data_IF_863400636983
#
_entry.id   IF_863400636983
#
_cell.length_a   1.000
_cell.length_b   1.000
_cell.length_c   1.000
_cell.angle_alpha   90.00
_cell.angle_beta   90.00
_cell.angle_gamma   90.00
#
_symmetry.space_group_name_H-M   'P 1'
#
loop_
_entity.id
_entity.type
_entity.pdbx_description
1 polymer ?
#
# COMPACT_ATOMS: atom_id res chain seq x y z
N UNK A 1 40.80 21.70 44.15
CA UNK A 1 40.19 20.20 44.89
C UNK A 1 39.35 20.09 44.62
N UNK A 2 38.81 19.27 44.45
CA UNK A 2 37.60 18.39 44.04
C UNK A 2 37.03 17.30 44.79
N UNK A 3 36.87 17.77 45.95
CA UNK A 3 36.27 15.96 46.16
C UNK A 3 35.46 16.36 48.01
N UNK A 4 34.06 16.01 48.21
CA UNK A 4 32.84 14.77 48.11
C UNK A 4 32.04 15.08 49.53
N UNK A 5 31.21 14.98 49.09
CA UNK A 5 29.88 13.75 49.36
C UNK A 5 28.42 14.16 49.34
N UNK A 6 27.87 13.55 48.38
CA UNK A 6 26.08 13.15 49.01
C UNK A 6 26.33 12.01 49.45
N UNK A 7 25.22 11.72 50.16
CA UNK A 7 23.76 11.87 49.74
C UNK A 7 22.29 11.55 50.81
N UNK A 8 21.16 12.20 50.47
CA UNK A 8 20.30 12.09 51.30
C UNK A 8 18.91 11.86 50.27
N UNK A 9 18.21 11.11 49.95
CA UNK A 9 16.79 10.67 49.73
C UNK A 9 15.85 11.30 49.95
N UNK A 10 15.12 11.61 49.70
CA UNK A 10 13.53 11.09 50.13
C UNK A 10 12.22 11.17 48.58
N UNK A 11 11.34 10.26 48.74
CA UNK A 11 10.13 9.72 48.18
C UNK A 11 9.09 10.06 48.74
N UNK A 12 7.72 10.77 48.73
CA UNK A 12 6.42 10.57 49.17
C UNK A 12 5.89 11.18 48.74
N UNK A 13 4.29 10.67 47.92
CA UNK A 13 3.31 11.38 47.29
C UNK A 13 2.57 11.84 48.74
N UNK A 14 1.49 12.31 48.18
CA UNK A 14 0.38 12.96 49.10
C UNK A 14 -0.67 14.29 47.70
N UNK A 15 -1.68 13.53 47.86
CA UNK A 15 -2.95 14.11 46.94
C UNK A 15 -3.51 15.39 47.50
N UNK A 16 -3.70 16.67 46.67
CA UNK A 16 -4.82 17.34 47.10
C UNK A 16 -5.13 17.95 45.86
N UNK A 17 -6.56 18.31 46.04
CA UNK A 17 -7.61 18.84 45.00
C UNK A 17 -7.05 20.19 44.55
N UNK A 18 -7.31 20.43 43.49
CA UNK A 18 -7.14 21.93 42.84
C UNK A 18 -8.69 22.57 42.34
N UNK A 19 -9.20 23.36 42.74
CA UNK A 19 -10.10 24.14 42.23
C UNK A 19 -10.73 24.30 41.05
N UNK A 20 -11.83 24.17 40.51
CA UNK A 20 -12.86 24.69 39.55
C UNK A 20 -12.79 25.67 39.50
N UNK A 21 -12.49 26.32 38.57
CA UNK A 21 -12.34 28.03 37.80
C UNK A 21 -14.42 28.16 37.80
N UNK A 22 -15.15 29.54 38.57
CA UNK A 22 -16.12 29.57 39.01
C UNK A 22 -16.63 29.71 36.68
N UNK A 23 -17.50 29.44 36.60
CA UNK A 23 -18.30 30.43 35.54
C UNK A 23 -18.75 31.78 36.23
N UNK A 24 -18.68 32.99 35.30
CA UNK A 24 -19.61 33.94 35.51
C UNK A 24 -21.19 33.90 35.65
N UNK A 25 -21.44 34.32 37.07
CA UNK A 25 -22.92 34.22 37.75
C UNK A 25 -24.14 34.66 36.11
N UNK A 26 -23.62 35.27 35.42
CA UNK A 26 -24.82 35.30 34.42
C UNK A 26 -25.40 34.42 33.44
N UNK A 27 -25.37 32.96 33.59
CA UNK A 27 -25.36 32.18 33.32
C UNK A 27 -27.03 31.61 33.71
N UNK A 28 -26.91 31.58 35.28
CA UNK A 28 -27.85 30.83 35.91
C UNK A 28 -29.12 31.45 35.87
N UNK A 29 -29.68 32.42 35.19
CA UNK A 29 -30.84 33.16 35.88
C UNK A 29 -31.77 32.75 34.64
N UNK A 30 -31.62 32.16 33.73
CA UNK A 30 -32.37 31.75 32.17
C UNK A 30 -33.25 30.08 32.20
N UNK A 31 -32.71 29.56 33.67
CA UNK A 31 -32.90 28.19 33.56
C UNK A 31 -33.76 28.16 34.76
N UNK A 32 -35.02 28.74 34.54
CA UNK A 32 -36.30 28.39 35.35
C UNK A 32 -37.29 28.17 34.81
N UNK A 33 -37.26 26.66 34.46
CA UNK A 33 -38.81 25.93 33.43
C UNK A 33 -38.76 24.89 32.68
N UNK A 34 -37.54 24.25 32.58
CA UNK A 34 -37.62 23.33 31.81
C UNK A 34 -36.82 22.04 32.31
N UNK A 35 -37.85 21.24 33.29
CA UNK A 35 -38.23 19.70 33.57
C UNK A 35 -37.45 18.64 32.29
N UNK A 36 -36.34 18.52 32.06
CA UNK A 36 -36.08 17.69 31.34
C UNK A 36 -35.53 16.07 31.79
N UNK A 37 -36.28 15.30 31.57
CA UNK A 37 -35.86 13.73 31.87
C UNK A 37 -34.69 13.20 31.47
N UNK A 38 -33.67 12.76 32.00
CA UNK A 38 -32.19 12.69 31.64
C UNK A 38 -32.36 11.12 30.29
N UNK A 39 -31.58 11.51 28.86
CA UNK A 39 -31.38 10.34 27.51
C UNK A 39 -30.03 10.94 27.75
N UNK A 40 -29.72 9.63 27.22
CA UNK A 40 -28.19 9.24 27.75
C UNK A 40 -27.83 9.38 26.01
N UNK A 41 -28.23 9.95 24.95
CA UNK A 41 -27.95 10.21 23.93
C UNK A 41 -26.83 11.57 23.67
N UNK A 42 -25.59 11.60 22.96
CA UNK A 42 -24.42 12.49 23.24
C UNK A 42 -24.92 13.52 21.96
N UNK A 43 -26.07 13.40 21.09
CA UNK A 43 -26.59 13.81 19.72
C UNK A 43 -27.36 14.47 20.26
N UNK A 44 -28.48 14.63 21.49
CA UNK A 44 -29.82 14.91 21.64
C UNK A 44 -29.07 16.18 22.70
N UNK A 45 -28.49 15.75 23.48
CA UNK A 45 -27.60 17.47 24.22
C UNK A 45 -26.87 17.95 23.25
N UNK A 46 -26.05 17.83 22.38
CA UNK A 46 -25.29 19.00 21.32
C UNK A 46 -26.54 19.38 20.76
N UNK A 47 -27.51 18.70 20.40
CA UNK A 47 -28.65 19.59 19.53
C UNK A 47 -29.47 20.18 20.05
N UNK A 48 -29.82 20.31 21.78
CA UNK A 48 -30.46 20.92 22.67
C UNK A 48 -29.60 22.22 22.69
N UNK A 49 -28.39 22.15 22.93
CA UNK A 49 -27.11 23.16 23.47
C UNK A 49 -27.09 24.16 21.81
N UNK A 50 -27.04 23.31 20.86
CA UNK A 50 -26.61 24.66 19.37
C UNK A 50 -28.73 25.18 19.36
N UNK A 51 -29.49 24.87 19.79
CA UNK A 51 -30.64 25.41 19.82
C UNK A 51 -31.20 26.23 20.74
N UNK A 52 -30.71 26.34 22.07
CA UNK A 52 -30.59 27.15 23.09
C UNK A 52 -29.90 27.92 22.62
N UNK A 53 -28.47 27.41 22.11
CA UNK A 53 -27.39 29.35 21.51
C UNK A 53 -27.61 29.45 20.43
N UNK A 54 -28.73 28.76 19.51
CA UNK A 54 -29.49 30.25 18.17
C UNK A 54 -30.31 30.79 18.98
N UNK A 55 -31.15 30.60 20.00
CA UNK A 55 -32.02 31.22 20.46
C UNK A 55 -31.79 32.80 21.55
N UNK A 56 -30.70 32.28 21.84
CA UNK A 56 -29.84 33.57 22.60
C UNK A 56 -29.20 34.37 21.23
N UNK A 57 -28.39 34.30 20.74
CA UNK A 57 -27.64 34.75 19.55
C UNK A 57 -29.27 35.76 18.70
N UNK A 58 -30.24 34.98 18.65
CA UNK A 58 -31.58 35.64 17.82
C UNK A 58 -31.77 36.94 18.67
N UNK A 59 -31.95 36.89 20.21
CA UNK A 59 -32.47 37.09 21.72
C UNK A 59 -31.67 38.73 21.45
N UNK A 60 -30.23 37.86 21.33
CA UNK A 60 -29.10 39.30 21.67
C UNK A 60 -28.93 40.10 20.16
N UNK A 61 -29.13 39.58 19.15
CA UNK A 61 -29.49 40.11 17.76
C UNK A 61 -30.59 41.22 17.41
N UNK A 62 -31.84 41.63 18.61
CA UNK A 62 -32.66 42.62 18.35
C UNK A 62 -32.60 43.43 19.32
N UNK A 63 -31.37 43.77 20.09
CA UNK A 63 -30.98 44.17 21.36
C UNK A 63 -30.10 45.69 20.92
N UNK A 64 -29.15 45.73 19.83
CA UNK A 64 -28.27 46.88 19.86
C UNK A 64 -27.83 47.20 17.71
N UNK A 65 -27.83 48.46 18.07
CA UNK A 65 -27.34 48.79 16.61
C UNK A 65 -26.06 49.04 16.87
N UNK A 66 -25.09 48.70 16.21
CA UNK A 66 -23.75 48.89 15.76
C UNK A 66 -22.78 47.78 16.13
N UNK A 67 -22.43 46.72 16.48
CA UNK A 67 -21.62 45.72 16.53
C UNK A 67 -21.46 44.29 15.01
N UNK A 68 -22.53 44.67 13.99
CA UNK A 68 -22.01 43.65 13.01
C UNK A 68 -20.64 43.34 12.51
N UNK A 69 -20.13 44.10 12.62
CA UNK A 69 -18.42 43.82 11.45
C UNK A 69 -17.72 42.94 12.64
N UNK A 70 -17.69 43.64 13.58
CA UNK A 70 -16.64 42.92 14.82
C UNK A 70 -17.42 40.97 14.87
N UNK A 71 -18.27 41.22 15.21
CA UNK A 71 -18.73 39.41 14.88
C UNK A 71 -18.90 38.60 13.78
N UNK A 72 -18.98 39.70 12.53
CA UNK A 72 -18.73 38.87 11.75
C UNK A 72 -17.33 38.22 11.33
N UNK A 73 -16.12 39.20 11.90
CA UNK A 73 -15.02 38.71 11.67
C UNK A 73 -14.66 37.48 12.55
N UNK A 74 -15.11 37.59 14.07
CA UNK A 74 -15.05 37.07 15.09
C UNK A 74 -16.22 35.50 14.34
N UNK A 75 -16.96 35.49 13.81
CA UNK A 75 -17.39 34.04 13.38
C UNK A 75 -16.40 33.61 12.54
N UNK A 76 -16.22 34.39 11.61
CA UNK A 76 -14.54 34.01 10.29
C UNK A 76 -13.82 33.60 11.00
N UNK A 77 -13.19 34.00 12.26
CA UNK A 77 -11.94 33.56 13.01
C UNK A 77 -12.74 31.84 13.78
N UNK A 78 -13.40 31.70 14.19
CA UNK A 78 -14.15 31.02 14.78
C UNK A 78 -14.56 29.39 14.05
N UNK A 79 -15.00 29.91 12.76
CA UNK A 79 -15.27 28.95 11.49
C UNK A 79 -13.87 28.46 10.96
N UNK A 80 -12.92 29.42 10.72
CA UNK A 80 -11.04 29.23 10.70
C UNK A 80 -11.39 28.12 11.67
N UNK A 81 -11.05 28.54 13.16
CA UNK A 81 -10.87 27.42 13.96
C UNK A 81 -11.56 26.46 14.57
N UNK A 82 -12.58 26.17 13.54
CA UNK A 82 -13.62 24.69 13.50
C UNK A 82 -13.04 23.80 12.48
N UNK A 83 -12.16 25.04 11.09
CA UNK A 83 -11.53 23.79 10.01
C UNK A 83 -10.17 23.66 10.62
N UNK A 84 -9.73 24.36 11.03
CA UNK A 84 -8.58 23.68 11.98
C UNK A 84 -9.30 22.97 12.99
N UNK A 85 -10.21 22.32 13.54
CA UNK A 85 -10.32 21.31 14.23
C UNK A 85 -11.20 20.36 13.53
N UNK A 86 -10.04 19.45 12.87
CA UNK A 86 -10.60 18.76 11.73
C UNK A 86 -11.59 17.70 12.17
N UNK A 87 -12.69 18.22 11.22
CA UNK A 87 -13.97 17.10 10.96
C UNK A 87 -13.54 17.07 9.33
N UNK A 88 -12.14 16.70 9.08
CA UNK A 88 -11.68 15.63 8.36
C UNK A 88 -12.79 14.77 8.29
N UNK A 89 -13.79 13.99 7.37
CA UNK A 89 -14.29 12.78 7.31
C UNK A 89 -13.62 11.99 7.87
N UNK A 90 -13.43 11.33 8.81
CA UNK A 90 -12.24 10.28 9.07
C UNK A 90 -12.71 9.17 8.40
N UNK A 91 -12.18 9.34 6.94
CA UNK A 91 -11.82 8.05 6.69
C UNK A 91 -11.47 6.55 7.30
N UNK A 92 -12.64 5.91 7.72
CA UNK A 92 -12.02 4.46 8.37
C UNK A 92 -11.43 3.45 7.33
N UNK A 93 -10.01 2.57 7.88
CA UNK A 93 -9.04 2.10 7.11
C UNK A 93 -10.00 1.46 5.79
N UNK A 94 -9.24 1.59 4.77
CA UNK A 94 -9.61 0.87 3.51
C UNK A 94 -10.16 -0.85 3.60
N UNK A 95 -11.26 -1.01 3.72
CA UNK A 95 -11.91 -1.94 4.02
C UNK A 95 -12.06 -3.18 3.42
N UNK A 96 -11.31 -2.81 2.07
CA UNK A 96 -11.35 -3.49 0.93
C UNK A 96 -9.98 -4.36 0.78
N UNK A 97 -8.74 -3.70 0.97
CA UNK A 97 -7.44 -4.52 0.84
C UNK A 97 -7.68 -5.42 2.44
N UNK A 98 -8.12 -5.15 3.10
CA UNK A 98 -8.40 -6.29 4.55
C UNK A 98 -9.63 -6.93 4.05
N UNK A 99 -10.76 -6.77 3.49
CA UNK A 99 -11.60 -7.52 3.01
C UNK A 99 -11.18 -8.85 1.95
N UNK A 100 -10.26 -8.05 0.88
CA UNK A 100 -9.48 -8.76 -0.21
C UNK A 100 -8.88 -9.74 0.25
N UNK A 101 -8.09 -9.28 1.27
CA UNK A 101 -7.04 -10.33 2.40
C UNK A 101 -7.74 -11.59 2.53
N UNK A 102 -8.85 -10.84 3.24
CA UNK A 102 -10.30 -12.04 3.91
C UNK A 102 -11.05 -12.47 3.31
N UNK A 103 -10.86 -12.82 1.81
CA UNK A 103 -11.85 -13.18 0.66
C UNK A 103 -10.41 -14.40 -0.33
N UNK A 104 -9.56 -13.87 -0.13
CA UNK A 104 -8.03 -13.86 -0.95
C UNK A 104 -7.70 -15.54 -0.68
N UNK A 105 -7.23 -14.85 0.99
CA UNK A 105 -6.49 -16.24 1.73
C UNK A 105 -7.35 -17.29 2.21
N UNK A 106 -8.64 -16.83 2.98
CA UNK A 106 -9.64 -18.36 2.69
C UNK A 106 -9.88 -19.15 1.34
N UNK A 107 -10.15 -18.09 0.15
CA UNK A 107 -10.27 -18.81 -0.80
C UNK A 107 -8.95 -19.83 -1.81
N UNK A 108 -8.26 -19.25 -1.18
CA UNK A 108 -6.30 -19.43 -2.22
C UNK A 108 -6.49 -21.15 -1.16
N UNK A 109 -6.79 -20.88 0.34
CA UNK A 109 -6.64 -21.89 1.01
C UNK A 109 -7.45 -22.94 1.14
N UNK A 110 -8.51 -22.63 0.63
CA UNK A 110 -10.03 -24.02 -0.25
C UNK A 110 -9.44 -24.27 -0.87
N UNK A 111 -8.69 -24.13 -2.01
CA UNK A 111 -8.47 -24.49 -3.21
C UNK A 111 -7.11 -25.46 -3.13
N UNK A 112 -6.81 -25.29 -1.88
CA UNK A 112 -5.23 -25.67 -1.50
C UNK A 112 -5.89 -26.56 -1.06
N UNK A 113 -6.09 -27.21 -0.18
CA UNK A 113 -7.21 -28.20 0.63
C UNK A 113 -7.43 -28.96 -0.14
N UNK A 114 -8.58 -28.25 -1.19
CA UNK A 114 -9.08 -28.92 -2.54
C UNK A 114 -7.67 -29.46 -2.97
N UNK A 115 -6.76 -29.50 -3.31
CA UNK A 115 -5.51 -29.77 -4.19
C UNK A 115 -5.01 -30.82 -3.34
N UNK A 116 -4.70 -30.35 -2.03
CA UNK A 116 -3.89 -31.04 -1.38
C UNK A 116 -4.58 -32.36 -0.88
N UNK A 117 -6.02 -32.24 -0.21
CA UNK A 117 -6.82 -33.83 -0.69
C UNK A 117 -7.05 -34.15 -1.43
N UNK A 118 -7.00 -33.56 -3.07
CA UNK A 118 -6.68 -34.57 -3.88
C UNK A 118 -5.50 -34.96 -4.42
N UNK A 119 -4.38 -34.76 -3.68
CA UNK A 119 -3.02 -35.16 -3.71
C UNK A 119 -3.37 -36.21 -2.90
N UNK A 120 -3.31 -36.53 -1.83
CA UNK A 120 -3.32 -37.28 -1.09
C UNK A 120 -4.32 -38.72 -1.48
N UNK A 121 -5.31 -38.28 -1.42
CA UNK A 121 -6.63 -39.41 -2.50
C UNK A 121 -5.55 -39.81 -3.71
N UNK A 122 -5.03 -39.26 -4.31
CA UNK A 122 -4.04 -39.61 -5.46
C UNK A 122 -2.57 -40.44 -5.52
N UNK A 123 -1.96 -40.35 -4.23
CA UNK A 123 -0.71 -40.96 -4.32
C UNK A 123 -0.95 -42.20 -3.66
N UNK A 124 -0.95 -43.23 -4.38
CA UNK A 124 -0.39 -44.94 -3.58
C UNK A 124 1.31 -44.10 -3.82
N UNK A 125 1.65 -44.50 -2.90
CA UNK A 125 2.77 -45.17 -2.11
C UNK A 125 3.85 -44.26 -3.07
N UNK A 126 4.74 -43.69 -2.78
CA UNK A 126 6.28 -43.11 -2.97
C UNK A 126 6.65 -42.45 -2.27
N UNK A 127 6.30 -41.73 -0.69
CA UNK A 127 6.87 -40.76 0.12
C UNK A 127 8.38 -40.79 0.50
N UNK A 128 9.48 -40.89 -0.47
CA UNK A 128 11.09 -41.17 -0.82
C UNK A 128 11.34 -39.62 -0.84
N UNK A 129 11.36 -38.17 -0.22
CA UNK A 129 12.40 -37.20 -0.90
C UNK A 129 11.98 -35.94 -0.34
N UNK A 130 11.37 -35.65 0.71
CA UNK A 130 11.62 -34.34 1.38
C UNK A 130 12.49 -34.05 1.82
N UNK A 131 13.87 -33.22 1.27
CA UNK A 131 14.89 -32.60 1.92
C UNK A 131 14.31 -32.03 2.88
N UNK A 132 15.62 -31.63 3.95
CA UNK A 132 15.23 -31.18 5.33
C UNK A 132 15.95 -29.84 4.51
N UNK A 133 15.32 -28.20 4.92
CA UNK A 133 15.56 -26.82 4.60
C UNK A 133 16.56 -26.89 5.39
N UNK A 134 17.97 -26.72 4.59
CA UNK A 134 19.52 -26.32 5.08
C UNK A 134 19.56 -25.47 6.30
N UNK A 135 20.34 -25.20 7.40
CA UNK A 135 20.61 -24.45 8.08
C UNK A 135 20.75 -23.24 7.79
N UNK A 136 21.44 -22.84 6.63
CA UNK A 136 21.59 -21.40 6.04
C UNK A 136 20.84 -21.31 5.11
N UNK A 137 19.79 -21.97 4.74
CA UNK A 137 18.53 -21.23 4.53
C UNK A 137 17.44 -20.36 5.06
N UNK A 138 17.66 -20.93 6.79
CA UNK A 138 16.53 -20.38 7.54
C UNK A 138 17.66 -19.48 7.69
N UNK A 139 19.02 -19.56 8.09
CA UNK A 139 19.36 -18.24 8.91
C UNK A 139 19.44 -17.08 7.78
N UNK A 140 19.47 -17.35 6.37
CA UNK A 140 19.12 -16.16 5.34
C UNK A 140 17.89 -15.16 4.81
N UNK A 141 16.90 -16.69 5.17
CA UNK A 141 15.66 -16.44 5.20
C UNK A 141 15.06 -15.12 6.69
N UNK A 142 15.86 -15.30 7.33
CA UNK A 142 16.04 -14.06 8.78
C UNK A 142 16.78 -12.90 8.39
N UNK A 143 17.97 -13.01 8.21
CA UNK A 143 19.10 -12.16 8.53
C UNK A 143 18.50 -11.64 7.18
N UNK A 144 18.13 -11.81 6.05
CA UNK A 144 18.04 -10.80 4.88
C UNK A 144 17.12 -9.93 5.03
N UNK A 145 15.91 -10.32 5.82
CA UNK A 145 14.53 -9.70 5.51
C UNK A 145 15.16 -9.14 6.65
N UNK A 146 15.91 -8.93 7.54
CA UNK A 146 16.34 -7.93 9.03
C UNK A 146 17.10 -6.81 8.43
N UNK A 147 18.32 -7.30 7.82
CA UNK A 147 18.88 -6.46 7.19
C UNK A 147 18.26 -5.59 6.32
N UNK A 148 17.22 -5.89 5.70
CA UNK A 148 16.38 -5.06 4.61
C UNK A 148 15.61 -3.92 4.89
N UNK A 149 14.72 -4.80 6.46
CA UNK A 149 13.88 -3.83 6.95
C UNK A 149 14.78 -2.57 7.55
N UNK A 150 15.36 -3.22 8.51
CA UNK A 150 16.72 -1.93 9.26
C UNK A 150 16.74 -0.80 8.33
N UNK A 151 17.55 -1.30 7.12
CA UNK A 151 18.03 -0.48 6.10
C UNK A 151 16.39 0.66 5.67
N UNK A 152 15.34 -0.21 5.29
CA UNK A 152 14.47 0.68 5.44
C UNK A 152 13.72 1.68 5.75
N UNK A 153 13.95 1.40 7.19
CA UNK A 153 13.60 2.12 8.78
C UNK A 153 14.68 3.25 8.52
N UNK A 154 16.09 3.02 8.47
CA UNK A 154 17.09 3.65 8.62
C UNK A 154 17.06 5.04 7.24
N UNK A 155 16.25 4.78 5.83
CA UNK A 155 16.78 5.43 5.14
C UNK A 155 14.84 6.25 4.98
N UNK A 156 14.16 5.71 6.18
CA UNK A 156 12.73 6.37 5.90
C UNK A 156 12.06 6.18 4.70
N UNK A 157 12.03 4.41 3.92
CA UNK A 157 11.16 4.29 3.12
C UNK A 157 10.44 3.47 3.48
N UNK A 158 10.48 2.71 4.54
CA UNK A 158 9.55 2.03 5.36
C UNK A 158 9.06 2.34 6.48
N UNK A 159 8.18 2.21 7.35
CA UNK A 159 7.23 3.17 8.54
C UNK A 159 7.19 1.32 9.82
N UNK A 160 7.50 1.49 11.08
CA UNK A 160 7.69 0.51 11.83
C UNK A 160 6.54 -0.84 11.52
N UNK A 161 5.63 -0.31 11.05
CA UNK A 161 4.27 -1.27 10.99
C UNK A 161 4.76 -1.64 9.06
N UNK A 162 5.09 -1.21 8.33
CA UNK A 162 5.59 -1.41 6.77
C UNK A 162 6.71 -2.76 7.20
N UNK A 163 7.75 -2.32 8.22
CA UNK A 163 9.17 -3.03 8.44
C UNK A 163 8.39 -4.41 9.42
N UNK A 164 7.80 -4.32 9.89
CA UNK A 164 7.36 -5.86 10.60
C UNK A 164 6.32 -6.47 9.84
N UNK A 165 5.48 -5.92 8.53
CA UNK A 165 5.54 -6.67 7.47
C UNK A 165 5.88 -7.22 6.84
N UNK A 166 6.98 -6.40 6.39
CA UNK A 166 8.22 -6.68 5.34
C UNK A 166 8.97 -7.94 5.84
N UNK A 167 9.23 -7.77 7.22
CA UNK A 167 9.91 -9.18 7.71
C UNK A 167 9.25 -10.72 7.40
N UNK A 168 7.89 -10.37 7.52
CA UNK A 168 6.95 -11.77 7.03
C UNK A 168 7.09 -12.20 5.56
N UNK A 169 6.70 -10.94 4.92
CA UNK A 169 6.79 -11.23 3.09
C UNK A 169 8.08 -11.61 2.74
N UNK A 170 9.46 -10.85 3.37
CA UNK A 170 10.83 -11.06 3.46
C UNK A 170 11.17 -12.74 3.67
N UNK A 171 10.29 -12.77 4.55
CA UNK A 171 10.89 -14.30 5.10
C UNK A 171 10.65 -15.36 4.45
N UNK A 172 8.75 -15.04 3.68
CA UNK A 172 8.44 -16.38 3.28
C UNK A 172 8.49 -16.30 1.69
N UNK A 173 9.33 -15.15 0.97
CA UNK A 173 9.75 -15.14 -0.30
C UNK A 173 11.36 -15.59 -0.49
N UNK A 174 11.90 -15.63 1.21
CA UNK A 174 13.66 -15.79 0.85
C UNK A 174 13.41 -17.26 1.45
N UNK A 175 12.79 -18.33 2.31
CA UNK A 175 12.54 -19.21 2.21
C UNK A 175 12.19 -20.47 0.92
N UNK A 176 11.78 -19.70 0.36
CA UNK A 176 10.82 -20.51 -0.70
C UNK A 176 11.97 -20.69 -1.88
N UNK A 177 12.38 -19.30 -2.10
CA UNK A 177 13.62 -19.54 -3.27
C UNK A 177 13.83 -17.73 -3.45
N UNK A 178 15.83 -18.16 -3.10
CA UNK A 178 16.36 -16.77 -3.53
C UNK A 178 16.20 -16.48 -4.46
N UNK A 179 15.56 -16.96 -5.86
CA UNK A 179 15.03 -15.73 -6.64
C UNK A 179 14.20 -14.94 -6.44
N UNK A 180 12.83 -15.38 -5.57
CA UNK A 180 11.96 -14.22 -5.18
C UNK A 180 12.26 -12.87 -4.30
N UNK A 181 13.39 -14.33 -3.44
CA UNK A 181 14.08 -12.38 -2.48
C UNK A 181 14.55 -11.75 -3.28
N UNK A 182 15.23 -12.05 -4.67
CA UNK A 182 16.17 -11.10 -5.44
C UNK A 182 15.32 -10.51 -6.28
N UNK A 183 13.73 -10.90 -6.36
CA UNK A 183 12.84 -9.69 -6.79
C UNK A 183 12.60 -8.88 -5.85
N UNK A 184 12.34 -9.14 -5.17
CA UNK A 184 11.59 -8.55 -3.47
C UNK A 184 12.94 -7.22 -3.25
N UNK A 185 13.95 -7.47 -3.68
CA UNK A 185 15.01 -6.88 -3.15
C UNK A 185 15.27 -5.85 -4.14
N UNK A 186 15.14 -6.23 -5.55
CA UNK A 186 15.31 -5.22 -6.39
C UNK A 186 14.12 -4.56 -6.77
N UNK A 187 13.07 -4.58 -6.11
CA UNK A 187 11.76 -4.14 -6.36
C UNK A 187 11.84 -3.04 -5.05
N UNK A 188 12.23 -3.07 -3.79
CA UNK A 188 11.96 -2.47 -2.89
C UNK A 188 12.97 -1.40 -3.05
N UNK A 189 14.30 -1.88 -3.43
CA UNK A 189 15.59 -0.96 -3.26
C UNK A 189 15.30 -0.08 -4.63
N UNK A 190 15.31 -0.50 -5.79
CA UNK A 190 14.64 0.72 -6.94
C UNK A 190 13.81 1.33 -7.10
N UNK A 191 12.43 0.79 -6.61
CA UNK A 191 11.45 2.19 -6.34
C UNK A 191 12.01 2.58 -5.07
N UNK A 192 12.37 2.26 -3.69
CA UNK A 192 12.76 3.54 -2.71
C UNK A 192 13.48 4.17 -3.35
N UNK A 193 14.21 4.08 -4.64
CA UNK A 193 15.40 5.47 -5.16
C UNK A 193 14.43 6.16 -6.08
N UNK A 194 13.91 5.34 -6.78
CA UNK A 194 12.67 5.39 -7.84
C UNK A 194 11.70 6.76 -6.97
N UNK A 195 11.23 6.67 -5.66
CA UNK A 195 10.38 7.38 -5.21
C UNK A 195 11.03 8.35 -4.45
N UNK A 196 12.25 8.68 -4.46
CA UNK A 196 12.85 9.74 -3.68
C UNK A 196 13.58 10.63 -5.02
N UNK A 197 13.30 9.96 -6.17
CA UNK A 197 13.43 10.84 -7.82
C UNK A 197 12.89 12.07 -7.58
N UNK A 198 12.75 13.01 -7.69
CA UNK A 198 11.68 14.60 -7.95
C UNK A 198 11.02 14.47 -6.78
N UNK A 199 11.51 14.25 -5.76
CA UNK A 199 10.25 14.63 -4.39
C UNK A 199 9.86 16.47 -4.28
N UNK A 200 10.35 16.92 -4.58
CA UNK A 200 11.05 18.75 -5.14
C UNK A 200 9.27 18.95 -5.95
N UNK A 201 9.73 18.31 -6.83
CA UNK A 201 8.19 18.51 -7.88
C UNK A 201 6.82 17.85 -7.32
N UNK A 202 6.91 16.37 -6.97
CA UNK A 202 5.85 15.86 -6.14
C UNK A 202 5.13 16.60 -5.23
N UNK A 203 6.14 17.31 -4.46
CA UNK A 203 5.89 18.34 -3.07
C UNK A 203 4.37 19.09 -3.67
N UNK A 204 4.94 19.81 -5.01
CA UNK A 204 4.29 20.63 -5.32
C UNK A 204 2.66 20.54 -5.84
N UNK A 205 2.69 19.25 -6.45
CA UNK A 205 1.74 18.40 -7.09
C UNK A 205 0.68 17.45 -6.00
N UNK A 206 1.28 17.27 -5.49
CA UNK A 206 0.25 16.05 -4.21
C UNK A 206 0.17 17.05 -2.98
N UNK A 207 -1.06 16.47 -2.19
CA UNK A 207 -1.51 17.19 -1.27
C UNK A 207 -1.10 16.60 0.35
N UNK A 208 -1.04 15.32 -0.08
CA UNK A 208 -0.84 13.81 0.90
C UNK A 208 1.00 13.87 1.23
N UNK A 209 1.76 14.77 0.46
CA UNK A 209 3.23 14.24 0.22
C UNK A 209 3.55 13.79 1.50
N UNK A 210 4.23 12.45 1.56
CA UNK A 210 5.10 12.19 2.54
C UNK A 210 6.61 11.96 2.58
N UNK A 211 7.39 12.44 2.96
CA UNK A 211 8.93 12.62 3.25
C UNK A 211 9.82 10.94 3.05
N UNK A 212 9.91 11.44 2.07
CA UNK A 212 10.58 9.77 2.43
C UNK A 212 10.06 8.56 1.67
N UNK A 213 8.87 8.95 1.20
CA UNK A 213 7.92 7.95 0.64
C UNK A 213 8.12 6.56 1.37
N UNK A 214 7.68 6.77 2.65
CA UNK A 214 7.35 5.83 4.02
C UNK A 214 6.52 4.84 3.43
N UNK A 215 6.66 3.73 3.30
CA UNK A 215 5.61 2.26 2.94
C UNK A 215 5.05 1.76 3.92
N UNK A 216 4.19 1.57 4.32
CA UNK A 216 3.26 1.25 5.67
C UNK A 216 2.96 -0.50 5.72
N UNK A 217 2.22 -0.88 6.46
CA UNK A 217 2.26 -2.41 6.48
C UNK A 217 0.97 -2.19 4.82
N UNK A 218 0.44 -1.44 5.25
CA UNK A 218 -1.03 -1.89 3.94
C UNK A 218 -0.40 -1.92 2.30
N UNK A 219 0.41 -0.72 2.48
CA UNK A 219 0.88 -0.91 0.93
C UNK A 219 1.99 -1.81 0.74
N UNK A 220 2.97 -3.04 1.94
CA UNK A 220 3.57 -3.93 1.85
C UNK A 220 2.82 -4.91 1.62
N UNK A 221 1.63 -5.03 2.12
CA UNK A 221 0.45 -6.40 1.70
C UNK A 221 -0.14 -6.14 0.42
N UNK A 222 -0.39 -5.32 -0.34
CA UNK A 222 -1.35 -4.92 -1.31
C UNK A 222 0.38 -4.94 -2.64
N UNK A 223 1.39 -4.92 -2.28
CA UNK A 223 2.25 -4.80 -3.30
C UNK A 223 3.17 -6.13 -3.20
N UNK A 224 3.11 -7.12 -2.15
CA UNK A 224 3.76 -8.36 -2.23
C UNK A 224 3.22 -9.20 -1.23
N UNK A 225 1.52 -9.12 -0.84
CA UNK A 225 0.62 -9.96 -0.22
C UNK A 225 0.60 -11.23 -1.71
N UNK A 226 0.10 -11.01 -3.00
CA UNK A 226 0.13 -12.01 -3.52
C UNK A 226 1.27 -12.88 -4.38
N UNK A 227 2.90 -12.16 -4.15
CA UNK A 227 3.28 -12.58 -4.18
C UNK A 227 4.46 -13.51 -2.76
N UNK A 228 3.58 -13.27 -1.78
CA UNK A 228 3.75 -13.96 -0.47
C UNK A 228 3.27 -15.28 -0.87
N UNK A 229 1.92 -15.34 -1.06
CA UNK A 229 1.05 -16.49 -1.29
C UNK A 229 1.56 -17.53 -1.98
N UNK A 230 1.86 -16.66 -3.41
CA UNK A 230 2.42 -17.93 -4.92
C UNK A 230 3.91 -18.42 -4.00
N UNK A 231 4.57 -17.68 -3.16
CA UNK A 231 5.85 -18.42 -2.45
C UNK A 231 5.43 -19.53 -1.29
N UNK A 232 4.58 -19.15 -0.42
CA UNK A 232 3.83 -20.47 0.00
C UNK A 232 3.67 -21.70 -0.34
N UNK A 233 2.67 -21.10 -1.37
CA UNK A 233 2.24 -22.36 -2.38
C UNK A 233 3.37 -23.23 -2.99
N UNK A 234 4.34 -22.16 -3.48
CA UNK A 234 5.44 -23.20 -3.79
C UNK A 234 6.30 -23.68 -2.74
N UNK A 235 6.38 -23.00 -1.63
CA UNK A 235 6.80 -24.16 -0.67
C UNK A 235 6.10 -25.33 -0.48
N UNK A 236 4.87 -25.32 -0.52
CA UNK A 236 3.72 -26.34 -0.02
C UNK A 236 3.74 -27.25 -1.31
N UNK A 237 3.83 -27.03 -2.45
CA UNK A 237 3.48 -28.39 -3.74
C UNK A 237 5.16 -28.31 -4.24
N UNK A 238 6.09 -27.70 -4.00
CA UNK A 238 7.00 -28.16 -4.72
C UNK A 238 8.57 -28.32 -4.07
N UNK A 239 8.06 -27.54 -2.68
CA UNK A 239 9.52 -27.28 -1.84
C UNK A 239 10.23 -26.11 -1.85
N UNK A 240 10.87 -26.26 -0.83
CA UNK A 240 11.88 -24.95 -1.06
C UNK A 240 13.07 -25.41 -1.72
N UNK A 241 13.37 -24.26 -2.89
CA UNK A 241 14.46 -24.35 -3.80
C UNK A 241 14.28 -23.40 -4.77
N UNK A 242 15.63 -23.41 -5.78
CA UNK A 242 15.68 -22.92 -6.66
C UNK A 242 15.46 -24.13 -8.44
N UNK A 243 14.80 -23.80 -9.34
CA UNK A 243 14.55 -24.43 -10.20
C UNK A 243 14.38 -23.81 -11.78
N UNK A 244 14.75 -24.25 -12.53
CA UNK A 244 14.73 -23.58 -13.69
C UNK A 244 13.61 -23.60 -14.33
N UNK A 245 13.13 -22.52 -15.09
CA UNK A 245 11.69 -22.52 -15.92
C UNK A 245 11.39 -23.77 -16.79
N UNK A 246 11.00 -24.52 -16.56
CA UNK A 246 10.61 -25.91 -17.60
C UNK A 246 9.22 -25.79 -17.48
N UNK A 247 8.32 -25.44 -18.53
CA UNK A 247 6.72 -26.02 -18.47
C UNK A 247 6.60 -27.51 -19.04
N UNK A 248 7.38 -27.81 -19.46
CA UNK A 248 7.45 -29.37 -19.61
C UNK A 248 7.62 -30.28 -18.29
N UNK A 249 8.66 -30.37 -17.95
CA UNK A 249 9.29 -31.10 -16.92
C UNK A 249 9.07 -31.35 -15.45
N UNK A 250 8.44 -29.56 -14.99
CA UNK A 250 8.49 -28.83 -13.83
C UNK A 250 7.22 -27.69 -13.86
N UNK A 251 6.23 -28.10 -14.61
CA UNK A 251 4.70 -26.90 -14.73
C UNK A 251 5.01 -26.36 -13.75
N UNK A 252 4.89 -26.86 -12.94
CA UNK A 252 4.13 -26.20 -11.12
C UNK A 252 5.02 -25.33 -10.25
N UNK A 253 6.36 -26.01 -10.49
CA UNK A 253 7.02 -24.50 -10.13
C UNK A 253 7.62 -23.33 -11.22
N UNK A 254 7.61 -23.43 -12.42
CA UNK A 254 7.77 -22.70 -13.27
C UNK A 254 6.23 -21.58 -13.20
N UNK A 255 5.24 -22.22 -13.35
CA UNK A 255 3.78 -21.09 -12.80
C UNK A 255 3.93 -20.68 -11.95
N UNK A 256 4.25 -20.94 -10.75
CA UNK A 256 4.16 -20.05 -9.51
C UNK A 256 5.55 -19.56 -9.54
N UNK A 257 6.53 -19.65 -10.06
CA UNK A 257 7.80 -18.72 -9.93
C UNK A 257 7.32 -17.51 -10.90
N UNK A 258 6.87 -17.95 -11.95
CA UNK A 258 6.36 -16.54 -13.14
C UNK A 258 5.20 -16.06 -12.37
N UNK A 259 4.43 -16.49 -11.67
CA UNK A 259 3.39 -15.71 -10.74
C UNK A 259 3.73 -15.09 -9.97
N UNK A 260 4.72 -15.26 -8.98
CA UNK A 260 5.77 -14.53 -8.43
C UNK A 260 6.69 -13.22 -8.62
N UNK A 261 7.30 -13.64 -9.15
CA UNK A 261 7.43 -12.50 -10.61
C UNK A 261 6.77 -11.55 -11.20
N UNK A 262 5.71 -12.09 -11.91
CA UNK A 262 4.54 -11.29 -12.52
C UNK A 262 3.77 -10.21 -11.50
N UNK A 263 3.56 -10.43 -9.96
CA UNK A 263 3.17 -10.04 -9.02
C UNK A 263 4.33 -8.84 -8.89
N UNK A 264 5.72 -9.30 -8.41
CA UNK A 264 6.44 -7.93 -8.07
C UNK A 264 7.26 -7.03 -9.21
N UNK A 265 6.67 -7.40 -10.32
CA UNK A 265 7.58 -7.13 -11.78
C UNK A 265 5.93 -6.10 -12.03
N UNK A 266 5.21 -5.93 -11.66
CA UNK A 266 3.81 -5.08 -11.82
C UNK A 266 3.77 -3.90 -10.48
N UNK A 267 4.07 -4.16 -9.45
CA UNK A 267 4.65 -3.47 -8.03
C UNK A 267 5.72 -2.27 -8.33
N UNK A 268 6.92 -3.07 -9.06
CA UNK A 268 8.01 -2.06 -9.35
C UNK A 268 8.24 -1.25 -10.53
N UNK A 269 7.16 -2.25 -11.77
CA UNK A 269 7.01 -1.31 -12.73
C UNK A 269 6.10 -0.39 -12.68
N UNK A 270 4.92 -0.47 -11.72
CA UNK A 270 3.75 0.59 -11.91
C UNK A 270 4.85 1.92 -10.68
N UNK A 271 5.59 1.03 -10.15
CA UNK A 271 5.79 2.39 -9.31
C UNK A 271 6.70 3.05 -9.75
N UNK A 272 7.25 2.24 -11.05
CA UNK A 272 8.42 3.34 -11.79
C UNK A 272 7.74 4.04 -13.08
N UNK A 273 6.71 4.24 -13.37
CA UNK A 273 6.02 4.38 -14.52
C UNK A 273 5.40 6.08 -13.72
N UNK A 274 4.75 5.99 -12.27
CA UNK A 274 4.30 7.04 -11.34
C UNK A 274 5.23 7.50 -10.82
N UNK A 275 6.31 7.39 -10.65
CA UNK A 275 7.41 8.20 -10.15
C UNK A 275 8.36 8.96 -10.58
N UNK A 276 8.61 8.07 -11.94
CA UNK A 276 9.76 8.36 -13.03
C UNK A 276 9.16 8.95 -14.31
N UNK A 277 8.21 8.21 -15.01
CA UNK A 277 7.51 8.69 -15.99
C UNK A 277 6.93 9.80 -15.54
N UNK A 278 6.32 10.54 -14.59
CA UNK A 278 5.65 11.14 -14.07
C UNK A 278 6.31 12.89 -14.35
N UNK A 279 7.65 12.69 -13.66
CA UNK A 279 8.85 13.21 -13.37
C UNK A 279 9.83 13.81 -15.15
N UNK A 280 9.63 12.77 -15.75
CA UNK A 280 11.00 12.95 -16.48
C UNK A 280 10.21 12.66 -18.23
N UNK A 281 8.71 12.55 -18.10
CA UNK A 281 7.65 12.99 -19.31
C UNK A 281 7.38 14.41 -19.26
N UNK A 282 7.41 15.13 -20.67
CA UNK A 282 6.82 16.19 -20.93
C UNK A 282 5.74 16.15 -21.51
N UNK A 283 4.95 14.85 -21.43
CA UNK A 283 3.70 14.60 -22.29
C UNK A 283 2.58 14.37 -21.80
N UNK A 284 1.30 15.25 -21.98
CA UNK A 284 0.09 15.04 -21.35
C UNK A 284 -0.03 13.60 -21.42
N UNK A 285 -0.68 12.98 -20.20
CA UNK A 285 -1.02 11.45 -20.36
C UNK A 285 -2.27 11.33 -21.08
N UNK A 286 -2.19 10.60 -21.44
CA UNK A 286 -4.03 10.00 -21.57
C UNK A 286 -4.98 8.96 -20.94
N UNK A 287 -5.80 9.39 -20.75
CA UNK A 287 -6.56 8.52 -20.11
C UNK A 287 -7.26 6.92 -20.58
N UNK A 288 -6.40 5.29 -20.15
CA UNK A 288 -6.33 4.61 -21.12
C UNK A 288 -8.28 3.94 -21.87
N UNK A 289 -9.23 4.49 -21.21
CA UNK A 289 -10.28 4.20 -21.33
C UNK A 289 -11.16 4.94 -22.67
N UNK A 290 -10.06 6.41 -22.82
CA UNK A 290 -11.16 7.07 -23.55
C UNK A 290 -10.43 7.68 -24.39
N UNK A 291 -8.56 7.46 -24.05
CA UNK A 291 -7.57 8.13 -24.86
C UNK A 291 -7.97 9.70 -25.16
N UNK A 292 -8.44 10.64 -24.22
CA UNK A 292 -8.67 11.67 -24.21
C UNK A 292 -7.50 12.46 -23.33
N UNK A 293 -6.36 13.48 -23.50
CA UNK A 293 -5.54 13.86 -22.39
C UNK A 293 -6.41 14.21 -21.46
N UNK A 294 -5.57 14.42 -20.09
CA UNK A 294 -5.85 14.54 -18.47
C UNK A 294 -4.59 15.12 -18.14
N UNK A 295 -5.12 15.58 -16.93
CA UNK A 295 -3.92 16.32 -16.36
C UNK A 295 -3.14 15.62 -15.57
N UNK A 296 -1.97 15.80 -15.19
CA UNK A 296 -1.10 14.53 -14.60
C UNK A 296 -1.98 14.16 -13.30
N UNK A 297 -1.38 13.38 -12.88
CA UNK A 297 -1.57 12.82 -11.62
C UNK A 297 -3.43 11.66 -11.52
N UNK A 298 -3.99 12.43 -12.55
CA UNK A 298 -5.33 11.62 -12.71
C UNK A 298 -5.10 9.77 -12.72
N UNK A 299 -5.82 9.24 -11.82
CA UNK A 299 -5.51 8.11 -12.20
C UNK A 299 -6.46 7.53 -13.42
N UNK A 300 -5.75 5.84 -13.72
CA UNK A 300 -6.10 6.04 -15.39
C UNK A 300 -5.15 6.20 -16.61
N UNK A 301 -4.60 7.43 -15.77
CA UNK A 301 -3.75 8.25 -17.11
C UNK A 301 -2.29 7.51 -17.46
N UNK A 302 -2.54 6.98 -18.62
CA UNK A 302 -0.93 6.26 -19.67
C UNK A 302 -0.46 7.76 -20.26
N UNK A 303 0.88 7.26 -20.22
CA UNK A 303 1.94 8.17 -21.18
C UNK A 303 3.25 7.59 -21.55
N UNK A 304 3.42 7.40 -22.60
CA UNK A 304 4.39 6.77 -23.46
C UNK A 304 5.96 6.46 -22.21
N UNK A 305 6.15 7.26 -21.84
CA UNK A 305 7.26 7.70 -20.88
C UNK A 305 6.94 6.93 -19.84
N UNK A 306 5.62 6.49 -19.37
CA UNK A 306 5.34 5.69 -17.99
C UNK A 306 5.67 4.34 -18.48
N UNK A 307 4.96 4.04 -19.71
CA UNK A 307 4.83 2.52 -20.28
C UNK A 307 6.29 2.38 -20.20
N UNK A 308 7.54 3.22 -20.86
CA UNK A 308 8.85 2.46 -21.12
C UNK A 308 9.40 2.20 -19.65
N UNK A 309 8.93 3.15 -18.40
CA UNK A 309 9.51 3.09 -17.36
C UNK A 309 9.31 1.76 -16.61
N UNK A 310 7.61 1.44 -16.67
CA UNK A 310 7.03 0.27 -15.78
C UNK A 310 7.50 -0.56 -16.56
N UNK A 311 8.10 -0.78 -18.21
CA UNK A 311 8.77 -1.98 -18.95
C UNK A 311 10.05 -2.18 -18.32
N UNK A 312 10.61 -1.06 -18.23
CA UNK A 312 12.19 -1.39 -17.78
C UNK A 312 12.27 -1.35 -16.06
N UNK A 313 11.54 -1.58 -15.09
CA UNK A 313 10.81 -1.83 -13.87
C UNK A 313 11.08 -3.07 -13.74
N UNK A 314 10.35 -3.69 -14.60
CA UNK A 314 9.68 -4.88 -14.87
C UNK A 314 10.98 -5.86 -15.19
N UNK A 315 12.06 -5.57 -16.20
CA UNK A 315 13.27 -6.00 -17.12
C UNK A 315 14.43 -6.56 -15.74
N UNK A 316 14.14 -5.03 -15.22
CA UNK A 316 15.23 -4.68 -13.94
C UNK A 316 14.77 -6.28 -11.98
N UNK A 317 13.65 -6.41 -12.31
CA UNK A 317 13.25 -7.53 -11.13
C UNK A 317 13.66 -8.74 -11.82
N UNK A 318 12.84 -8.97 -13.81
CA UNK A 318 13.53 -10.38 -14.21
C UNK A 318 14.60 -10.49 -14.53
N UNK A 319 15.95 -9.56 -14.42
CA UNK A 319 17.27 -10.03 -14.73
C UNK A 319 17.73 -9.86 -13.36
N UNK A 320 16.64 -9.50 -11.87
CA UNK A 320 17.09 -9.65 -10.73
C UNK A 320 16.93 -11.18 -10.20
N UNK A 321 15.91 -11.75 -11.07
CA UNK A 321 15.02 -13.34 -10.70
C UNK A 321 16.55 -14.11 -11.61
N UNK A 322 16.60 -14.02 -12.72
CA UNK A 322 17.37 -14.48 -13.95
C UNK A 322 18.89 -14.62 -13.21
N UNK A 323 19.64 -13.32 -12.47
CA UNK A 323 21.19 -13.49 -12.20
C UNK A 323 21.13 -14.32 -10.72
N UNK A 324 19.93 -14.30 -10.03
CA UNK A 324 19.85 -14.82 -8.68
C UNK A 324 19.79 -16.45 -9.20
N UNK A 325 19.04 -16.78 -9.72
CA UNK A 325 18.82 -18.38 -10.91
C UNK A 325 20.16 -18.89 -11.01
N UNK A 326 21.03 -18.17 -12.20
CA UNK A 326 21.78 -18.88 -12.68
C UNK A 326 23.23 -19.27 -11.16
N UNK A 327 23.44 -17.88 -10.44
CA UNK A 327 24.66 -18.12 -9.38
C UNK A 327 24.07 -18.97 -8.10
N UNK A 328 22.84 -19.87 -7.89
CA UNK A 328 22.46 -20.87 -7.16
C UNK A 328 21.95 -21.91 -7.35
N UNK A 329 21.90 -22.14 -8.61
CA UNK A 329 21.29 -23.38 -9.44
C UNK A 329 22.19 -24.00 -10.09
N UNK A 330 22.37 -25.21 -9.83
CA UNK A 330 23.73 -26.31 -10.35
C UNK A 330 23.73 -26.08 -12.01
N UNK A 331 24.93 -26.13 -12.35
CA UNK A 331 25.05 -25.84 -13.79
C UNK A 331 24.61 -27.21 -14.97
N UNK A 332 24.67 -28.52 -14.17
CA UNK A 332 24.65 -29.18 -15.11
C UNK A 332 22.60 -29.26 -15.32
N UNK A 333 22.10 -29.15 -14.38
CA UNK A 333 19.95 -28.64 -14.13
C UNK A 333 19.78 -27.91 -15.14
N UNK A 334 20.73 -26.72 -14.97
CA UNK A 334 20.93 -25.57 -16.00
C UNK A 334 20.97 -25.58 -17.42
N UNK A 335 21.77 -26.97 -17.73
CA UNK A 335 22.23 -27.21 -18.96
C UNK A 335 20.69 -28.15 -19.45
N UNK A 336 20.37 -28.53 -18.94
CA UNK A 336 19.66 -30.09 -18.86
C UNK A 336 18.13 -29.14 -19.41
N UNK A 337 17.63 -27.73 -18.67
CA UNK A 337 16.50 -26.71 -18.82
C UNK A 337 16.66 -26.24 -20.19
N UNK A 338 15.14 -25.78 -20.02
CA UNK A 338 15.29 -25.01 -21.76
C UNK A 338 16.40 -23.23 -21.44
N UNK A 339 16.12 -22.68 -22.66
CA UNK A 339 16.74 -21.43 -22.33
C UNK A 339 15.90 -20.30 -20.85
N UNK A 340 16.95 -20.15 -20.04
CA UNK A 340 16.16 -19.23 -19.16
C UNK A 340 16.34 -17.76 -19.04
N UNK A 341 17.04 -17.02 -20.45
CA UNK A 341 17.16 -15.79 -20.11
C UNK A 341 15.49 -15.03 -21.08
N UNK A 342 14.61 -15.80 -21.35
CA UNK A 342 13.25 -14.78 -21.35
C UNK A 342 12.83 -14.69 -20.01
N UNK A 343 13.27 -14.89 -19.18
CA UNK A 343 12.41 -14.70 -17.57
C UNK A 343 12.89 -12.83 -17.68
N UNK A 344 13.83 -12.22 -18.18
CA UNK A 344 14.11 -11.19 -18.23
C UNK A 344 13.07 -10.63 -19.13
N UNK A 345 12.39 -11.04 -20.19
CA UNK A 345 12.17 -10.38 -20.62
C UNK A 345 10.58 -10.70 -20.20
N UNK A 346 10.11 -11.49 -19.72
CA UNK A 346 8.62 -11.45 -18.84
C UNK A 346 8.71 -10.32 -17.80
N UNK A 347 9.42 -10.39 -16.81
CA UNK A 347 9.70 -9.50 -16.01
C UNK A 347 9.19 -7.73 -16.60
N UNK A 348 9.71 -7.76 -17.41
CA UNK A 348 9.23 -6.05 -18.37
C UNK A 348 7.84 -7.03 -18.72
N UNK A 349 7.28 -7.40 -19.31
CA UNK A 349 5.91 -8.05 -19.71
C UNK A 349 5.45 -7.69 -18.60
N UNK A 350 5.66 -8.89 -17.03
CA UNK A 350 4.78 -8.54 -16.22
C UNK A 350 4.94 -6.70 -15.39
N UNK A 351 5.67 -6.30 -15.58
CA UNK A 351 5.47 -4.73 -15.41
C UNK A 351 4.78 -4.15 -16.51
N UNK A 352 4.37 -3.69 -17.48
CA UNK A 352 3.70 -3.36 -18.17
C UNK A 352 2.24 -3.78 -18.48
N UNK A 353 1.65 -5.07 -18.25
CA UNK A 353 0.62 -5.99 -17.99
C UNK A 353 0.22 -5.37 -16.55
N UNK A 354 1.04 -5.15 -15.61
CA UNK A 354 0.86 -4.43 -14.30
C UNK A 354 -0.23 -3.11 -14.30
N UNK A 355 0.82 -2.27 -14.94
CA UNK A 355 0.89 -0.92 -15.24
C UNK A 355 -0.66 -0.79 -16.25
N UNK A 356 -0.87 -1.63 -16.90
CA UNK A 356 -2.22 -1.38 -18.04
C UNK A 356 -3.11 -1.28 -16.95
N UNK A 357 -3.03 -2.86 -16.45
CA UNK A 357 -4.33 -3.46 -15.50
C UNK A 357 -4.65 -2.04 -14.43
N UNK A 358 -3.46 -1.79 -13.69
CA UNK A 358 -3.43 -0.76 -12.71
C UNK A 358 -4.62 0.68 -13.45
N UNK A 359 -3.67 1.00 -14.83
CA UNK A 359 -4.54 2.07 -15.20
C UNK A 359 -6.00 2.10 -15.59
N UNK A 360 -6.76 0.64 -16.23
CA UNK A 360 -8.01 0.38 -16.18
C UNK A 360 -8.56 0.29 -14.91
N UNK A 361 -8.39 0.06 -13.87
CA UNK A 361 -9.02 0.20 -12.66
C UNK A 361 -8.85 1.23 -12.29
N UNK A 362 -7.69 1.72 -12.25
CA UNK A 362 -7.98 3.33 -11.67
C UNK A 362 -8.73 4.25 -12.67
N UNK A 363 -8.74 4.13 -14.11
CA UNK A 363 -9.70 4.85 -14.58
C UNK A 363 -11.07 4.25 -14.31
N UNK A 364 -11.86 2.89 -13.96
CA UNK A 364 -13.07 2.62 -13.72
C UNK A 364 -13.49 2.83 -12.68
N UNK A 365 -12.53 2.77 -11.39
CA UNK A 365 -12.76 2.22 -10.08
C UNK A 365 -12.32 3.37 -9.01
N UNK A 366 -11.71 4.29 -9.68
CA UNK A 366 -10.90 4.98 -8.67
C UNK A 366 -10.96 7.00 -8.97
N UNK A 367 -12.04 7.47 -8.37
CA UNK A 367 -12.22 8.74 -8.33
C UNK A 367 -10.99 9.70 -8.94
N UNK A 368 -10.69 10.42 -10.00
CA UNK A 368 -9.88 11.55 -10.19
C UNK A 368 -11.23 12.80 -10.31
N UNK A 369 -10.80 13.84 -10.20
CA UNK A 369 -11.25 15.21 -10.02
C UNK A 369 -9.72 16.43 -10.24
N UNK A 370 -10.50 17.78 -10.37
CA UNK A 370 -9.59 18.20 -10.57
C UNK A 370 -10.24 19.93 -9.42
N UNK A 371 -9.32 20.25 -8.53
CA UNK A 371 -9.90 21.56 -8.09
C UNK A 371 -9.40 22.91 -8.80
N UNK A 372 -9.95 24.40 -8.52
CA UNK A 372 -10.14 25.27 -9.01
C UNK A 372 -8.18 26.03 -9.63
N UNK A 373 -7.61 25.26 -8.47
CA UNK A 373 -5.96 25.04 -8.64
C UNK A 373 -5.20 24.49 -9.89
N UNK A 374 -6.28 23.46 -10.30
CA UNK A 374 -5.88 23.01 -11.31
C UNK A 374 -4.79 21.66 -10.35
N UNK A 375 -4.95 20.93 -9.64
CA UNK A 375 -4.60 20.15 -8.74
C UNK A 375 -5.39 18.74 -8.63
N UNK A 376 -5.28 17.70 -8.70
CA UNK A 376 -5.44 16.48 -8.75
C UNK A 376 -5.92 15.84 -7.27
N UNK A 377 -7.29 15.50 -6.85
CA UNK A 377 -7.96 15.33 -5.78
C UNK A 377 -8.40 13.86 -6.29
N UNK A 378 -8.28 13.00 -5.52
CA UNK A 378 -8.60 11.64 -4.75
C UNK A 378 -10.61 11.43 -4.43
N UNK A 379 -10.88 12.74 -4.18
CA UNK A 379 -11.76 12.72 -3.18
C UNK A 379 -12.52 13.42 -4.00
N UNK A 380 -14.24 13.44 -4.32
CA UNK A 380 -15.34 13.99 -4.31
C UNK A 380 -15.28 15.16 -3.72
N UNK A 381 -16.04 16.46 -4.06
CA UNK A 381 -16.48 17.52 -3.14
C UNK A 381 -16.54 18.80 -3.84
N UNK A 382 -17.24 19.66 -2.85
CA UNK A 382 -18.34 20.83 -3.64
C UNK A 382 -17.39 21.74 -5.12
N UNK A 383 -16.31 21.61 -4.56
CA UNK A 383 -15.11 22.40 -5.63
C UNK A 383 -14.13 21.71 -6.79
N UNK A 384 -14.87 20.32 -6.84
CA UNK A 384 -14.01 19.38 -7.74
C UNK A 384 -14.49 18.82 -8.49
N UNK A 385 -14.25 19.22 -9.63
CA UNK A 385 -14.41 18.72 -10.91
C UNK A 385 -14.42 17.56 -11.33
N UNK A 386 -15.59 16.97 -11.70
CA UNK A 386 -14.79 15.52 -11.93
C UNK A 386 -14.31 15.13 -13.30
N UNK A 387 -13.22 14.23 -13.44
CA UNK A 387 -12.80 13.54 -14.74
C UNK A 387 -12.96 12.08 -14.98
N UNK A 388 -12.63 11.20 -14.10
CA UNK A 388 -12.66 9.93 -14.18
C UNK A 388 -12.83 8.91 -13.30
N UNK A 389 -13.63 7.83 -12.93
CA UNK A 389 -13.91 6.66 -12.05
C UNK A 389 -15.01 6.86 -10.90
N UNK A 390 -14.87 6.09 -10.38
CA UNK A 390 -15.86 6.48 -9.11
C UNK A 390 -15.04 6.21 -7.93
N UNK A 391 -15.44 6.28 -6.38
CA UNK A 391 -14.37 6.53 -5.65
C UNK A 391 -15.05 5.03 -4.51
N UNK A 392 -15.05 4.00 -5.51
CA UNK A 392 -15.02 2.41 -5.11
C UNK A 392 -13.75 1.95 -4.43
N UNK A 393 -12.87 2.30 -5.09
CA UNK A 393 -11.40 1.89 -4.93
C UNK A 393 -10.53 2.50 -4.36
N UNK A 394 -9.57 2.56 -3.47
CA UNK A 394 -8.48 3.62 -3.54
C UNK A 394 -7.13 3.10 -3.97
N UNK A 395 -6.02 3.63 -3.99
CA UNK A 395 -4.70 2.85 -4.57
C UNK A 395 -4.08 1.78 -4.19
N UNK A 396 -4.58 1.63 -2.85
CA UNK A 396 -3.55 0.50 -2.64
C UNK A 396 -4.55 -1.46 -2.93
N UNK A 397 -5.96 -0.81 -2.95
CA UNK A 397 -6.49 -1.56 -3.33
C UNK A 397 -6.62 -2.04 -4.67
N UNK A 398 -6.27 -1.04 -5.73
CA UNK A 398 -5.88 -1.56 -7.27
C UNK A 398 -4.68 -1.93 -6.92
N UNK A 399 -3.87 -1.71 -6.44
CA UNK A 399 -2.31 -2.19 -6.25
C UNK A 399 -2.73 -3.56 -6.20
N UNK A 400 -3.34 -3.97 -5.34
CA UNK A 400 -3.50 -5.39 -4.97
C UNK A 400 -4.20 -6.08 -5.82
N UNK A 401 -5.18 -5.48 -6.60
CA UNK A 401 -6.01 -6.43 -7.60
C UNK A 401 -4.90 -6.31 -8.68
N UNK A 402 -4.31 -5.34 -9.12
CA UNK A 402 -3.12 -5.04 -10.52
C UNK A 402 -1.85 -6.34 -10.61
N UNK A 403 -1.46 -6.68 -8.73
CA UNK A 403 -0.58 -7.93 -8.41
C UNK A 403 -1.19 -9.22 -8.72
N UNK A 404 -2.34 -9.16 -7.99
CA UNK A 404 -3.13 -10.09 -8.67
C UNK A 404 -3.53 -11.21 -10.18
N UNK A 405 -3.96 -9.96 -11.00
CA UNK A 405 -4.13 -10.30 -12.14
C UNK A 405 -2.98 -10.93 -12.81
N UNK A 406 -1.44 -9.91 -12.64
CA UNK A 406 -0.31 -9.74 -12.87
C UNK A 406 0.54 -11.12 -12.65
N UNK A 407 -0.42 -11.88 -11.66
CA UNK A 407 0.28 -13.29 -10.72
C UNK A 407 0.07 -14.18 -11.27
N UNK A 408 -1.31 -13.96 -12.00
CA UNK A 408 -2.10 -14.94 -12.16
C UNK A 408 -1.94 -15.02 -14.44
N UNK A 409 -1.81 -14.23 -14.64
CA UNK A 409 -2.07 -13.74 -16.03
C UNK A 409 -0.36 -13.95 -16.73
N UNK A 410 0.80 -13.74 -16.16
CA UNK A 410 2.01 -13.94 -16.68
C UNK A 410 2.80 -15.07 -16.29
N UNK A 411 1.88 -16.02 -16.23
CA UNK A 411 2.28 -17.40 -16.12
C UNK A 411 1.68 -18.51 -17.33
N UNK A 412 0.61 -18.39 -17.54
CA UNK A 412 0.50 -18.91 -18.86
C UNK A 412 1.05 -18.47 -20.32
N UNK A 413 1.59 -16.60 -20.01
CA UNK A 413 1.97 -16.26 -21.14
C UNK A 413 3.43 -16.49 -21.31
N UNK A 414 4.30 -16.73 -19.93
CA UNK A 414 5.14 -17.34 -19.96
C UNK A 414 5.43 -18.72 -20.90
N UNK A 415 4.18 -19.95 -19.84
CA UNK A 415 4.04 -21.20 -20.44
C UNK A 415 4.16 -21.03 -22.52
N UNK A 416 3.38 -20.32 -22.87
CA UNK A 416 2.99 -20.25 -24.11
C UNK A 416 4.81 -19.64 -25.29
N UNK A 417 5.61 -19.04 -24.40
CA UNK A 417 6.51 -18.53 -25.50
C UNK A 417 7.55 -19.76 -25.31
N UNK A 418 7.43 -19.83 -23.66
CA UNK A 418 8.47 -21.37 -23.45
C UNK A 418 8.16 -22.51 -24.46
N UNK A 419 6.63 -22.57 -24.93
CA UNK A 419 6.74 -23.81 -25.84
C UNK A 419 7.40 -23.85 -27.13
N UNK A 420 8.11 -22.80 -27.22
CA UNK A 420 9.03 -22.21 -28.87
C UNK A 420 10.44 -23.13 -28.02
N UNK A 421 10.89 -23.63 -27.00
CA UNK A 421 12.49 -23.75 -26.54
C UNK A 421 12.39 -25.15 -26.75
N UNK A 422 11.31 -25.85 -26.91
CA UNK A 422 10.93 -27.32 -26.51
C UNK A 422 11.57 -28.11 -28.12
#
# INVERSE_FOLDING_TARGET
MWKSRAPATTASYSYREKKQEALPKQVLDCGKGASVKTSDNKNTILTILSTLNAQCIYNQWNSNNSSGLEQILNFKKAEMKLDRVGIGEKRGPSVLPILGAAIIFPLSVVFWVVNSVLEIITTDDDTEGRENVTLSRWLLSVAVPVSVALYGLRRKSLSGSGAGLALVVGFFLTVSSYCFSACLLVFFLSSSRATKFGQSKKRLLEHDFKEGGQRNWIQVLCNGGMATELAIMYVLDVGYGQYPIDFVGNYRASWLAMGVLGALSCGNGDTWASELGTVIGSASPRLITTFRKVPKGTNGGVSLPGLVFSGLGGVLVGLGYYLMLILTTDGSLLKASPPQWPIIIMGGVGGLLGSVIDSYLGALFQFSGVDEKGVISEVPGQNIRHISGVPWLDNHSVNLLSTVFAGILLPPISANLWSHFY
#
